data_IF_057326652391
#
_entry.id   IF_057326652391
#
_cell.length_a   1.000
_cell.length_b   1.000
_cell.length_c   1.000
_cell.angle_alpha   90.00
_cell.angle_beta   90.00
_cell.angle_gamma   90.00
#
_symmetry.space_group_name_H-M   'P 1'
#
loop_
_entity.id
_entity.type
_entity.pdbx_description
1 polymer ?
#
# COMPACT_ATOMS: atom_id res chain seq x y z
N UNK A 1 34.91 3.58 21.01
CA UNK A 1 34.32 2.38 20.80
C UNK A 1 32.71 2.15 21.15
N UNK A 2 31.40 2.63 21.35
CA UNK A 2 30.00 2.39 21.10
C UNK A 2 29.52 1.24 20.46
N UNK A 3 29.52 -0.01 20.79
CA UNK A 3 28.92 -1.17 20.52
C UNK A 3 27.40 -0.89 20.55
N UNK A 4 26.65 -0.01 19.89
CA UNK A 4 25.26 -0.04 20.47
C UNK A 4 24.57 -1.22 20.24
N UNK A 5 24.36 -1.57 21.45
CA UNK A 5 23.35 -3.11 21.93
C UNK A 5 22.14 -2.83 21.21
N UNK A 6 21.67 -3.20 20.13
CA UNK A 6 20.62 -2.42 19.47
C UNK A 6 19.39 -3.50 19.89
N UNK A 7 18.56 -3.38 20.25
CA UNK A 7 17.49 -3.80 21.22
C UNK A 7 16.52 -4.56 19.95
N UNK A 8 16.59 -6.18 19.62
CA UNK A 8 16.16 -6.93 18.42
C UNK A 8 14.84 -6.93 18.89
N UNK A 9 14.37 -6.72 19.89
CA UNK A 9 12.82 -6.93 20.32
C UNK A 9 12.53 -6.24 19.64
N UNK A 10 12.80 -4.44 19.91
CA UNK A 10 12.09 -3.01 19.67
C UNK A 10 11.68 -2.81 18.25
N UNK A 11 13.17 -3.48 17.21
CA UNK A 11 13.59 -3.26 15.82
C UNK A 11 12.34 -4.59 15.34
N UNK A 12 12.48 -5.86 15.83
CA UNK A 12 11.51 -6.74 15.27
C UNK A 12 9.83 -6.24 14.97
N UNK A 13 9.25 -5.76 16.45
CA UNK A 13 8.12 -4.98 16.51
C UNK A 13 8.03 -3.82 15.78
N UNK A 14 9.07 -2.70 15.20
CA UNK A 14 8.94 -2.35 14.13
C UNK A 14 8.76 -2.35 12.84
N UNK A 15 9.29 -4.06 12.13
CA UNK A 15 9.56 -4.30 11.48
C UNK A 15 7.85 -5.06 10.86
N UNK A 16 7.47 -5.82 12.09
CA UNK A 16 6.35 -6.17 12.05
C UNK A 16 4.95 -5.14 11.41
N UNK A 17 5.14 -4.14 12.14
CA UNK A 17 4.42 -3.12 12.20
C UNK A 17 4.53 -2.06 10.65
N UNK A 18 5.89 -2.44 9.80
CA UNK A 18 5.63 -2.33 8.67
C UNK A 18 5.26 -2.91 7.84
N UNK A 19 5.59 -4.03 8.07
CA UNK A 19 4.74 -5.01 7.20
C UNK A 19 3.17 -5.51 6.89
N UNK A 20 2.59 -4.69 8.38
CA UNK A 20 1.27 -4.87 8.29
C UNK A 20 0.57 -3.65 7.69
N UNK A 21 1.31 -2.10 7.22
CA UNK A 21 1.00 -1.41 6.69
C UNK A 21 1.22 -1.87 4.98
N UNK A 22 2.38 -2.35 4.34
CA UNK A 22 2.56 -2.56 3.23
C UNK A 22 1.71 -3.62 2.65
N UNK A 23 1.44 -4.41 3.85
CA UNK A 23 0.38 -6.15 3.38
C UNK A 23 -0.82 -5.75 2.92
N UNK A 24 -1.15 -4.30 3.39
CA UNK A 24 -2.63 -4.53 3.95
C UNK A 24 -3.61 -4.28 2.87
N UNK A 25 -4.65 -5.02 2.68
CA UNK A 25 -5.96 -5.36 1.49
C UNK A 25 -6.87 -4.47 2.07
N UNK A 26 -6.72 -3.10 2.98
CA UNK A 26 -7.79 -2.49 3.13
C UNK A 26 -8.41 -1.64 1.57
N UNK A 27 -7.79 -1.49 0.99
CA UNK A 27 -7.76 -0.85 -0.41
C UNK A 27 -9.35 -1.40 -1.18
N UNK A 28 -9.33 -3.05 -0.84
CA UNK A 28 -11.02 -3.97 -0.97
C UNK A 28 -12.03 -3.57 -0.35
N UNK A 29 -12.13 -2.80 0.73
CA UNK A 29 -13.08 -2.67 1.55
C UNK A 29 -13.70 -1.62 0.60
N UNK A 30 -13.16 -0.46 0.31
CA UNK A 30 -14.14 0.99 -0.61
C UNK A 30 -14.09 0.44 -2.15
N UNK A 31 -13.32 -0.90 -2.74
CA UNK A 31 -12.75 -0.74 -4.16
C UNK A 31 -14.20 -0.90 -4.95
N UNK A 32 -15.63 -1.46 -4.35
CA UNK A 32 -16.54 -0.66 -5.95
C UNK A 32 -17.54 0.78 -5.63
N UNK A 33 -16.95 1.89 -4.48
CA UNK A 33 -17.02 2.62 -4.16
C UNK A 33 -16.17 3.57 -4.72
N UNK A 34 -15.16 3.70 -4.83
CA UNK A 34 -14.05 4.43 -5.17
C UNK A 34 -13.76 3.57 -6.88
N UNK A 35 -14.22 2.53 -7.31
CA UNK A 35 -14.85 2.24 -9.05
C UNK A 35 -15.76 3.09 -9.43
N UNK A 36 -16.47 3.22 -9.34
CA UNK A 36 -17.76 3.97 -9.59
C UNK A 36 -17.67 5.50 -9.51
N UNK A 37 -17.30 5.84 -8.24
CA UNK A 37 -16.53 7.37 -8.30
C UNK A 37 -16.03 7.92 -9.37
N UNK A 38 -14.93 7.19 -9.54
CA UNK A 38 -13.52 7.40 -10.24
C UNK A 38 -13.80 7.17 -11.37
N UNK A 39 -14.74 6.52 -11.99
CA UNK A 39 -15.28 6.40 -13.17
C UNK A 39 -16.93 7.22 -13.86
N UNK A 40 -17.27 7.99 -12.65
CA UNK A 40 -18.64 8.50 -13.20
C UNK A 40 -18.75 9.35 -14.54
N UNK A 41 -19.66 9.17 -15.07
CA UNK A 41 -20.23 10.42 -15.93
C UNK A 41 -18.92 10.10 -16.98
N UNK A 42 -18.11 9.06 -17.36
CA UNK A 42 -17.17 8.89 -18.19
C UNK A 42 -17.71 8.23 -19.20
N UNK A 43 -17.38 8.88 -20.86
CA UNK A 43 -17.47 8.53 -22.28
C UNK A 43 -16.10 8.37 -22.67
N UNK A 44 -15.87 7.70 -23.12
CA UNK A 44 -14.79 7.49 -24.35
C UNK A 44 -13.56 7.61 -23.31
N UNK A 45 -12.84 8.55 -22.31
CA UNK A 45 -11.56 8.17 -21.73
C UNK A 45 -11.39 7.09 -20.86
N UNK A 46 -10.46 6.55 -20.80
CA UNK A 46 -10.32 4.80 -20.25
C UNK A 46 -10.09 5.20 -18.81
N UNK A 47 -10.55 3.85 -18.54
CA UNK A 47 -11.28 3.49 -16.98
C UNK A 47 -10.19 3.54 -16.09
N UNK A 48 -10.71 4.77 -15.11
CA UNK A 48 -9.51 4.41 -13.98
C UNK A 48 -9.63 2.96 -12.85
N UNK A 49 -8.45 3.07 -12.45
CA UNK A 49 -8.74 2.16 -11.03
C UNK A 49 -9.12 2.86 -9.95
N UNK A 50 -9.05 1.78 -8.59
CA UNK A 50 -9.27 2.92 -7.64
C UNK A 50 -7.77 3.64 -6.95
N UNK A 51 -8.07 4.92 -6.68
CA UNK A 51 -6.72 5.32 -6.40
C UNK A 51 -5.98 4.48 -4.97
N UNK A 52 -7.08 4.13 -3.74
CA UNK A 52 -6.37 3.33 -3.00
C UNK A 52 -5.44 1.85 -3.35
N UNK A 53 -5.96 1.17 -4.48
CA UNK A 53 -5.58 0.04 -5.06
C UNK A 53 -3.68 0.96 -5.87
N UNK A 54 -4.11 1.86 -6.34
CA UNK A 54 -2.59 2.64 -6.85
C UNK A 54 -1.81 2.60 -6.12
N UNK A 55 -2.16 3.32 -5.20
CA UNK A 55 -1.23 3.62 -3.66
C UNK A 55 -0.61 2.36 -3.36
N UNK A 56 -1.46 1.11 -2.93
CA UNK A 56 -1.19 -0.27 -2.20
C UNK A 56 -0.05 -0.79 -3.59
N UNK A 57 -0.54 -0.68 -4.91
CA UNK A 57 0.54 -1.39 -5.58
C UNK A 57 1.70 -0.30 -5.71
N UNK A 58 2.14 0.74 -5.76
CA UNK A 58 3.00 1.82 -6.03
C UNK A 58 4.01 1.67 -4.31
N UNK A 59 3.45 1.01 -3.70
CA UNK A 59 3.85 0.59 -2.01
C UNK A 59 4.94 -0.70 -2.70
N UNK A 60 3.77 -1.60 -3.10
CA UNK A 60 4.98 -2.72 -3.79
C UNK A 60 5.70 -2.48 -4.96
N UNK A 61 5.62 -1.35 -5.91
CA UNK A 61 6.58 -1.51 -6.36
C UNK A 61 7.82 -0.71 -6.20
N UNK A 62 7.89 -0.04 -5.32
CA UNK A 62 8.87 0.51 -4.59
C UNK A 62 9.84 -0.41 -3.37
N UNK A 63 8.77 -0.94 -3.04
CA UNK A 63 9.34 -1.78 -1.85
C UNK A 63 10.16 -3.27 -1.75
N UNK A 64 9.61 -3.91 -3.13
CA UNK A 64 9.24 -4.77 -3.73
C UNK A 64 10.49 -5.12 -4.59
N UNK A 65 10.47 -3.94 -5.52
CA UNK A 65 11.09 -3.59 -6.97
C UNK A 65 10.56 -4.76 -7.64
N UNK A 66 9.11 -5.30 -7.92
CA UNK A 66 8.53 -5.80 -8.69
C UNK A 66 8.70 -5.36 -10.21
N UNK A 67 8.62 -5.98 -11.16
CA UNK A 67 8.71 -5.78 -12.45
C UNK A 67 7.31 -5.02 -12.99
#
# INVERSE_FOLDING_TARGET
MVSLSRDWKEYNEELVKRGEFYLSPVFLENWEEELEKMNEGKVGTPYKFPESYVQFAALWYEFFNLP
#
